data_IF_920487182282
#
_entry.id   IF_920487182282
#
_cell.length_a   1.000
_cell.length_b   1.000
_cell.length_c   1.000
_cell.angle_alpha   90.00
_cell.angle_beta   90.00
_cell.angle_gamma   90.00
#
_symmetry.space_group_name_H-M   'P 1'
#
loop_
_entity.id
_entity.type
_entity.pdbx_description
1 polymer ?
#
# COMPACT_ATOMS: atom_id res chain seq x y z
N UNK A 1 37.66 33.70 -21.35
CA UNK A 1 36.71 32.99 -21.11
C UNK A 1 36.38 31.53 -21.48
N UNK A 2 36.13 31.61 -22.72
CA UNK A 2 35.59 30.00 -23.95
C UNK A 2 37.04 28.98 -23.56
N UNK A 3 38.13 29.31 -23.97
CA UNK A 3 39.41 28.64 -23.47
C UNK A 3 39.51 27.70 -22.45
N UNK A 4 38.95 28.22 -20.86
CA UNK A 4 38.81 28.12 -19.90
C UNK A 4 37.89 26.72 -19.77
N UNK A 5 36.45 27.18 -19.85
CA UNK A 5 35.43 25.82 -20.77
C UNK A 5 36.13 24.77 -21.38
N UNK A 6 36.71 24.97 -22.69
CA UNK A 6 37.21 23.96 -23.38
C UNK A 6 38.42 23.11 -22.64
N UNK A 7 39.08 23.91 -21.65
CA UNK A 7 40.38 23.08 -21.57
C UNK A 7 39.40 22.53 -20.10
N UNK A 8 38.51 22.65 -19.36
CA UNK A 8 37.92 21.99 -18.37
C UNK A 8 36.99 20.93 -18.92
N UNK A 9 36.73 21.09 -20.28
CA UNK A 9 35.90 19.93 -20.99
C UNK A 9 36.51 18.87 -21.15
N UNK A 10 37.81 18.88 -21.77
CA UNK A 10 38.91 17.19 -22.32
C UNK A 10 38.69 16.80 -20.73
N UNK A 11 39.40 17.92 -20.08
CA UNK A 11 39.77 17.05 -18.31
C UNK A 11 38.33 16.29 -17.72
N UNK A 12 37.35 16.81 -17.71
CA UNK A 12 35.69 16.33 -17.16
C UNK A 12 35.48 15.30 -18.30
N UNK A 13 35.48 14.86 -19.46
CA UNK A 13 35.54 14.07 -20.24
C UNK A 13 36.29 12.86 -19.75
N UNK A 14 37.79 13.33 -19.67
CA UNK A 14 38.61 12.20 -19.33
C UNK A 14 38.28 11.91 -17.78
N UNK A 15 37.77 12.52 -17.15
CA UNK A 15 37.49 11.80 -15.38
C UNK A 15 36.02 10.87 -15.57
N UNK A 16 35.15 11.24 -16.38
CA UNK A 16 33.92 10.69 -16.35
C UNK A 16 34.42 9.16 -17.02
N UNK A 17 35.13 9.05 -18.55
CA UNK A 17 35.56 7.78 -19.15
C UNK A 17 36.38 7.10 -18.06
N UNK A 18 37.05 7.31 -17.50
CA UNK A 18 37.62 6.70 -16.02
C UNK A 18 36.86 5.99 -15.24
N UNK A 19 36.00 7.18 -14.54
CA UNK A 19 34.99 6.88 -13.67
C UNK A 19 33.82 5.32 -13.93
N UNK A 20 33.97 5.86 -15.27
CA UNK A 20 32.58 4.40 -16.00
C UNK A 20 33.42 3.12 -15.97
N UNK A 21 34.49 3.48 -16.45
CA UNK A 21 35.81 1.52 -16.71
C UNK A 21 35.78 1.48 -15.40
N UNK A 22 35.55 2.21 -14.30
CA UNK A 22 35.69 1.58 -12.63
C UNK A 22 34.62 1.49 -12.04
N UNK A 23 33.22 1.88 -12.64
CA UNK A 23 32.17 1.62 -11.94
C UNK A 23 31.96 2.57 -11.16
N UNK A 24 32.81 3.49 -11.16
CA UNK A 24 32.74 4.46 -9.73
C UNK A 24 32.26 6.11 -10.36
N UNK A 25 31.29 5.82 -10.96
CA UNK A 25 30.53 7.18 -11.56
C UNK A 25 30.33 8.04 -10.75
N UNK A 26 29.43 7.53 -9.47
CA UNK A 26 29.12 8.41 -8.67
C UNK A 26 29.66 9.13 -7.74
N UNK A 27 31.50 8.80 -8.17
CA UNK A 27 32.00 9.90 -7.40
C UNK A 27 32.72 10.99 -8.75
N UNK A 28 32.21 11.04 -9.59
CA UNK A 28 32.34 12.01 -10.80
C UNK A 28 30.87 12.87 -10.81
N UNK A 29 29.58 12.25 -10.22
CA UNK A 29 28.40 12.72 -10.77
C UNK A 29 28.01 12.59 -8.81
N UNK A 30 28.56 12.97 -7.79
CA UNK A 30 28.09 13.42 -6.46
C UNK A 30 26.26 13.24 -6.49
N UNK A 31 25.68 11.98 -6.66
CA UNK A 31 24.08 11.76 -6.47
C UNK A 31 23.81 12.69 -4.93
N UNK A 32 23.63 13.88 -5.10
CA UNK A 32 23.05 14.22 -4.00
C UNK A 32 21.94 13.07 -3.32
N UNK A 33 21.75 12.17 -2.62
CA UNK A 33 21.27 11.35 -1.58
C UNK A 33 20.83 12.39 -0.36
N UNK A 34 19.97 13.45 -0.75
CA UNK A 34 18.95 14.41 0.01
C UNK A 34 17.87 13.91 0.76
N UNK A 35 18.15 13.51 2.13
CA UNK A 35 17.07 12.75 2.72
C UNK A 35 16.05 13.67 2.79
N UNK A 36 16.02 14.74 2.54
CA UNK A 36 14.77 15.83 2.37
C UNK A 36 13.34 15.02 1.26
N UNK A 37 14.45 14.64 0.50
CA UNK A 37 13.32 14.17 -0.81
C UNK A 37 12.72 12.50 -1.01
N UNK A 38 12.93 12.14 0.19
CA UNK A 38 11.66 11.08 -0.25
C UNK A 38 10.35 11.04 -0.96
N UNK A 39 9.68 11.08 -1.93
CA UNK A 39 8.79 10.90 -2.39
C UNK A 39 7.69 10.82 -1.51
N UNK A 40 7.05 11.67 -0.84
CA UNK A 40 5.87 11.36 0.10
C UNK A 40 4.67 10.92 -0.75
N UNK A 41 3.89 9.66 -0.23
CA UNK A 41 2.78 9.29 -0.74
C UNK A 41 1.48 9.51 0.11
N UNK A 42 0.57 10.72 -0.67
CA UNK A 42 -0.58 11.11 0.04
C UNK A 42 -1.65 9.65 -0.04
N UNK A 43 -2.50 9.16 0.66
CA UNK A 43 -3.33 8.26 0.44
C UNK A 43 -4.37 8.99 1.34
N UNK A 44 -5.69 8.34 0.82
CA UNK A 44 -6.96 9.22 1.50
C UNK A 44 -7.84 7.25 1.16
N UNK A 45 -8.37 6.78 2.27
CA UNK A 45 -9.13 5.91 2.68
C UNK A 45 -10.72 6.15 1.46
N UNK A 46 -11.10 7.31 1.04
CA UNK A 46 -12.14 7.53 0.67
C UNK A 46 -13.34 8.05 1.29
N UNK A 47 -13.95 8.69 1.00
CA UNK A 47 -15.28 9.36 1.29
C UNK A 47 -16.08 7.96 2.08
N UNK A 48 -16.26 7.91 3.77
CA UNK A 48 -16.99 6.74 3.80
C UNK A 48 -18.46 7.01 3.04
N UNK A 49 -19.45 5.74 3.05
CA UNK A 49 -20.81 5.73 2.74
C UNK A 49 -21.96 6.63 4.35
N UNK A 50 -23.02 7.38 3.80
CA UNK A 50 -23.57 7.91 4.67
C UNK A 50 -24.18 6.52 5.56
N UNK A 51 -24.33 7.23 7.01
CA UNK A 51 -24.64 5.52 7.96
C UNK A 51 -25.82 5.03 7.61
N UNK A 52 -27.21 5.50 7.01
CA UNK A 52 -28.32 4.63 6.69
C UNK A 52 -28.15 3.47 5.36
N UNK A 53 -27.53 4.04 4.68
CA UNK A 53 -26.74 3.27 3.46
C UNK A 53 -25.77 2.20 4.04
N UNK A 54 -24.89 2.68 4.28
CA UNK A 54 -24.09 1.96 5.10
C UNK A 54 -25.08 0.39 5.47
N UNK A 55 -25.98 0.82 6.76
CA UNK A 55 -26.42 -0.50 7.71
C UNK A 55 -27.25 -0.79 6.53
N UNK A 56 -28.01 -0.26 5.44
CA UNK A 56 -28.88 -1.11 4.67
C UNK A 56 -28.48 -2.22 3.96
N UNK A 57 -27.00 -1.82 3.32
CA UNK A 57 -25.71 -2.65 2.60
C UNK A 57 -25.34 -3.50 3.35
N UNK A 58 -25.28 -3.79 4.80
CA UNK A 58 -24.58 -4.42 5.54
C UNK A 58 -25.81 -5.64 6.14
N UNK A 59 -27.27 -5.14 5.91
CA UNK A 59 -28.39 -6.25 6.13
C UNK A 59 -28.58 -6.92 4.92
N UNK A 60 -28.47 -6.26 3.89
CA UNK A 60 -28.44 -6.89 2.89
C UNK A 60 -27.48 -7.91 2.39
N UNK A 61 -26.62 -7.60 2.88
CA UNK A 61 -25.22 -9.05 2.81
C UNK A 61 -25.45 -9.89 3.69
N UNK A 62 -25.78 -9.57 4.86
CA UNK A 62 -26.34 -10.71 6.06
C UNK A 62 -27.70 -11.63 5.42
N UNK A 63 -28.02 -11.19 4.26
CA UNK A 63 -29.52 -11.75 3.82
C UNK A 63 -29.00 -13.24 2.55
N UNK A 64 -27.84 -12.22 1.84
CA UNK A 64 -27.33 -12.75 1.34
C UNK A 64 -26.69 -14.69 1.46
N UNK A 65 -26.89 -15.70 0.58
CA UNK A 65 -26.70 -17.27 0.71
C UNK A 65 -25.39 -16.93 -0.33
N UNK A 66 -25.24 -16.04 -1.65
CA UNK A 66 -24.25 -17.04 -1.90
C UNK A 66 -22.84 -15.40 -1.99
N UNK A 67 -21.87 -16.33 -2.06
CA UNK A 67 -20.61 -15.22 -2.11
C UNK A 67 -20.42 -14.43 -3.47
N UNK A 68 -20.90 -14.60 -4.54
CA UNK A 68 -21.50 -14.02 -5.83
C UNK A 68 -22.09 -12.59 -5.75
N UNK A 69 -23.59 -13.10 -4.94
CA UNK A 69 -24.39 -11.92 -4.68
C UNK A 69 -23.95 -11.07 -3.72
N UNK A 70 -23.01 -11.41 -2.65
CA UNK A 70 -22.66 -10.37 -2.18
C UNK A 70 -21.51 -9.59 -2.29
N UNK A 71 -20.32 -10.27 -3.77
CA UNK A 71 -19.28 -9.24 -4.26
C UNK A 71 -20.06 -8.96 -5.09
N UNK A 72 -21.13 -8.89 -5.83
CA UNK A 72 -21.70 -7.95 -6.91
C UNK A 72 -22.52 -6.51 -6.25
N UNK A 73 -22.52 -7.06 -4.93
CA UNK A 73 -23.31 -6.05 -3.99
C UNK A 73 -22.54 -4.87 -3.56
N UNK A 74 -21.26 -5.49 -2.93
CA UNK A 74 -20.21 -4.89 -2.47
C UNK A 74 -19.54 -4.38 -3.93
N UNK A 75 -19.48 -4.69 -5.13
CA UNK A 75 -18.47 -4.01 -6.02
C UNK A 75 -19.60 -3.21 -6.53
N UNK A 76 -20.87 -2.99 -6.66
CA UNK A 76 -21.92 -1.89 -6.75
C UNK A 76 -22.47 -0.75 -6.00
N UNK A 77 -22.28 -1.01 -4.66
CA UNK A 77 -22.10 0.12 -3.78
C UNK A 77 -20.99 0.70 -2.79
N UNK A 78 -19.65 -0.08 -2.38
CA UNK A 78 -18.65 0.46 -2.17
C UNK A 78 -17.46 1.15 -3.25
N UNK A 79 -17.47 2.38 -2.48
CA UNK A 79 -16.72 3.31 -3.11
C UNK A 79 -15.54 4.01 -2.50
N UNK A 80 -15.41 3.54 -1.25
CA UNK A 80 -14.16 3.57 -0.40
C UNK A 80 -13.49 3.05 0.07
N UNK A 81 -11.89 2.70 0.57
CA UNK A 81 -11.79 1.89 0.74
C UNK A 81 -12.16 1.68 2.25
N UNK A 82 -12.27 2.85 3.25
CA UNK A 82 -12.85 2.78 4.71
C UNK A 82 -14.34 1.90 4.34
N UNK A 83 -15.18 1.97 3.53
CA UNK A 83 -16.01 1.06 3.54
C UNK A 83 -15.98 -0.03 3.88
N UNK A 84 -14.71 -0.73 2.60
CA UNK A 84 -14.54 -1.83 2.09
C UNK A 84 -13.68 -2.41 4.04
N UNK A 85 -13.11 -1.75 4.38
CA UNK A 85 -12.43 -2.23 5.48
C UNK A 85 -13.36 -2.77 6.39
N UNK A 86 -14.41 -1.70 6.56
CA UNK A 86 -15.63 -1.96 7.66
C UNK A 86 -16.51 -2.89 7.34
N UNK A 87 -16.41 -3.14 5.70
CA UNK A 87 -17.86 -3.85 5.19
C UNK A 87 -17.18 -5.95 5.28
N UNK A 88 -15.71 -6.12 5.55
CA UNK A 88 -15.05 -6.87 5.85
C UNK A 88 -14.94 -7.24 7.37
N UNK A 89 -15.10 -6.62 8.23
CA UNK A 89 -15.25 -6.61 9.76
C UNK A 89 -16.31 -6.99 9.97
N UNK A 90 -18.17 -5.84 9.59
CA UNK A 90 -18.89 -6.05 9.50
C UNK A 90 -19.58 -6.90 9.29
N UNK A 91 -19.78 -7.48 7.95
CA UNK A 91 -20.55 -8.24 6.74
C UNK A 91 -20.63 -9.91 7.20
N UNK A 92 -19.94 -9.92 8.28
CA UNK A 92 -19.58 -11.78 8.66
C UNK A 92 -19.01 -12.22 7.45
N UNK A 93 -18.36 -12.18 6.79
CA UNK A 93 -17.58 -12.47 5.66
C UNK A 93 -16.75 -13.33 6.18
N UNK A 94 -17.20 -15.02 5.24
CA UNK A 94 -15.68 -16.12 5.90
C UNK A 94 -14.31 -15.61 5.02
N UNK A 95 -13.56 -16.17 5.71
CA UNK A 95 -11.86 -16.32 5.94
C UNK A 95 -11.89 -16.71 4.21
N UNK A 96 -12.26 -17.31 3.43
CA UNK A 96 -11.92 -17.66 2.17
C UNK A 96 -12.78 -16.32 1.34
N UNK A 97 -14.31 -15.81 1.73
CA UNK A 97 -14.86 -14.34 1.23
C UNK A 97 -13.64 -13.31 1.57
N UNK A 98 -13.62 -12.66 2.81
CA UNK A 98 -12.09 -12.24 2.86
C UNK A 98 -11.29 -11.93 2.24
N UNK A 99 -10.44 -13.18 2.01
CA UNK A 99 -9.45 -13.53 1.16
C UNK A 99 -9.39 -12.92 0.12
N UNK A 100 -10.72 -13.29 -0.69
CA UNK A 100 -11.30 -13.56 -2.28
C UNK A 100 -11.42 -11.63 -2.57
N UNK A 101 -11.94 -10.74 -1.45
CA UNK A 101 -11.79 -9.38 -1.51
C UNK A 101 -10.70 -8.78 -1.18
N UNK A 102 -9.82 -9.07 -0.82
CA UNK A 102 -8.53 -8.51 -0.53
C UNK A 102 -7.70 -8.76 -1.52
N UNK A 103 -7.82 -9.88 -2.41
CA UNK A 103 -6.99 -9.64 -3.70
C UNK A 103 -6.95 -9.05 -4.93
N UNK A 104 -8.56 -8.34 -4.53
CA UNK A 104 -9.01 -7.37 -5.68
C UNK A 104 -8.48 -6.26 -5.61
N UNK A 105 -7.43 -5.93 -4.53
CA UNK A 105 -6.69 -4.85 -4.07
C UNK A 105 -5.54 -4.70 -5.15
N UNK A 106 -4.92 -3.34 -4.98
CA UNK A 106 -4.03 -3.09 -5.47
C UNK A 106 -2.63 -2.92 -4.73
N UNK A 107 -1.54 -3.28 -5.13
CA UNK A 107 -0.77 -3.12 -3.90
C UNK A 107 -0.40 -1.37 -2.80
N UNK A 108 -1.04 -0.59 -3.48
CA UNK A 108 -1.24 0.79 -2.64
C UNK A 108 -2.04 0.50 -1.54
N UNK A 109 -3.59 0.17 -1.93
CA UNK A 109 -4.64 0.08 -0.90
C UNK A 109 -3.94 -1.23 0.24
N UNK A 110 -3.58 -2.44 0.00
CA UNK A 110 -2.61 -2.92 0.62
C UNK A 110 -1.97 -2.35 1.30
N UNK A 111 -1.00 -1.46 1.11
CA UNK A 111 0.01 -1.28 1.67
C UNK A 111 -0.51 -0.08 2.85
N UNK A 112 -1.83 0.90 2.60
CA UNK A 112 -2.48 1.74 3.38
C UNK A 112 -3.10 0.56 4.52
N UNK A 113 -3.70 -0.34 4.31
CA UNK A 113 -4.09 -1.62 5.41
C UNK A 113 -3.19 -2.05 6.32
N UNK A 114 -1.81 -2.68 5.43
CA UNK A 114 -0.80 -2.95 6.05
C UNK A 114 -0.56 -1.88 7.51
N UNK A 115 -0.15 -0.69 6.92
CA UNK A 115 0.01 0.28 7.97
C UNK A 115 -1.08 0.86 8.94
N UNK A 116 -2.33 0.53 8.25
CA UNK A 116 -3.19 0.69 9.93
C UNK A 116 -3.54 0.06 10.49
N UNK A 117 -3.25 -1.50 10.24
CA UNK A 117 -3.82 -2.93 11.25
C UNK A 117 -2.27 -3.75 11.74
N UNK A 118 -1.34 -3.38 10.90
CA UNK A 118 -0.08 -4.13 11.26
C UNK A 118 0.87 -3.80 11.76
N UNK A 119 1.16 -2.77 11.68
CA UNK A 119 2.57 -1.32 11.96
C UNK A 119 2.20 -1.19 13.44
N UNK A 120 2.91 -1.15 14.14
CA UNK A 120 2.96 -0.66 15.66
C UNK A 120 2.19 -1.53 16.60
N UNK A 121 1.62 -2.58 15.82
CA UNK A 121 0.50 -3.39 16.98
C UNK A 121 1.00 -4.38 17.83
N UNK A 122 2.12 -4.35 18.32
CA UNK A 122 2.64 -5.29 19.17
C UNK A 122 2.18 -4.98 20.56
N UNK A 123 1.42 -4.20 20.53
CA UNK A 123 0.71 -4.10 21.94
C UNK A 123 -0.82 -4.14 22.22
N UNK A 124 -1.89 -4.27 20.75
CA UNK A 124 -3.07 -3.51 20.91
C UNK A 124 -4.16 -4.90 20.99
N UNK A 125 -3.63 -5.59 21.38
CA UNK A 125 -4.04 -7.40 21.56
C UNK A 125 -5.65 -7.27 22.35
N UNK A 126 -5.33 -6.55 23.31
CA UNK A 126 -6.52 -6.58 24.62
C UNK A 126 -7.87 -6.25 24.23
N UNK A 127 -8.59 -5.65 23.01
CA UNK A 127 -9.50 -5.19 22.78
C UNK A 127 -10.63 -5.68 21.64
N UNK A 128 -9.49 -6.40 20.75
CA UNK A 128 -9.89 -6.81 19.35
C UNK A 128 -11.30 -7.51 19.35
N UNK A 129 -12.21 -7.39 18.60
CA UNK A 129 -13.42 -8.35 18.77
C UNK A 129 -12.51 -9.75 17.48
N UNK A 130 -13.04 -10.98 17.25
CA UNK A 130 -12.84 -11.54 16.85
C UNK A 130 -12.93 -11.21 14.88
N UNK A 131 -13.66 -10.32 14.97
CA UNK A 131 -13.87 -10.40 13.07
C UNK A 131 -12.63 -9.19 12.98
N UNK A 132 -11.95 -8.51 13.74
CA UNK A 132 -10.95 -7.64 13.50
C UNK A 132 -9.83 -8.54 13.85
N UNK A 133 -9.81 -9.60 14.29
CA UNK A 133 -8.42 -10.47 14.09
C UNK A 133 -8.39 -11.37 12.91
N UNK A 134 -10.16 -11.80 13.02
CA UNK A 134 -9.88 -12.52 11.72
C UNK A 134 -9.37 -11.49 10.37
N UNK A 135 -9.63 -10.47 10.42
CA UNK A 135 -9.52 -9.49 9.39
C UNK A 135 -7.83 -9.12 9.16
N UNK A 136 -7.03 -8.82 10.37
CA UNK A 136 -5.50 -8.84 10.40
C UNK A 136 -5.25 -10.14 10.19
N UNK A 137 -5.57 -11.43 10.54
CA UNK A 137 -5.01 -12.32 9.94
C UNK A 137 -4.95 -13.06 8.59
N UNK A 138 -6.02 -12.38 7.39
CA UNK A 138 -6.36 -12.84 6.32
C UNK A 138 -5.68 -11.92 5.74
N UNK A 139 -5.47 -10.35 6.14
CA UNK A 139 -4.71 -9.64 5.68
C UNK A 139 -3.15 -9.96 5.91
N UNK A 140 -2.36 -10.14 6.65
CA UNK A 140 -1.19 -10.91 6.81
C UNK A 140 -0.92 -12.52 5.70
N UNK A 141 -1.69 -13.33 5.94
CA UNK A 141 -1.87 -14.43 5.03
C UNK A 141 -1.69 -14.05 3.44
N UNK A 142 -2.25 -13.23 2.85
CA UNK A 142 -2.31 -12.16 1.83
C UNK A 142 -0.80 -11.80 1.08
N UNK A 143 -0.57 -10.45 2.31
CA UNK A 143 1.19 -10.71 2.20
C UNK A 143 1.86 -11.48 2.22
N UNK A 144 1.71 -12.65 2.74
CA UNK A 144 2.69 -13.88 2.98
C UNK A 144 2.43 -14.37 1.87
N UNK A 145 1.50 -14.98 1.08
CA UNK A 145 1.49 -14.89 -0.47
C UNK A 145 2.19 -14.68 -1.75
N UNK A 146 2.38 -13.13 -1.14
CA UNK A 146 3.29 -12.37 -2.59
C UNK A 146 4.27 -12.59 -2.41
N UNK A 147 4.88 -12.63 -3.53
CA UNK A 147 6.60 -12.61 -3.81
C UNK A 147 7.13 -11.33 -3.25
N UNK A 148 8.54 -11.81 -2.34
CA UNK A 148 9.20 -11.06 -2.04
C UNK A 148 9.62 -9.58 -2.34
N UNK A 149 9.51 -9.56 -3.75
CA UNK A 149 9.47 -8.09 -4.34
C UNK A 149 8.03 -7.63 -4.21
N UNK A 150 6.84 -7.88 -4.12
CA UNK A 150 5.87 -7.17 -3.93
C UNK A 150 5.52 -6.99 -2.69
N UNK A 151 6.32 -7.70 -1.44
CA UNK A 151 6.12 -7.72 0.21
C UNK A 151 7.36 -6.50 0.41
N UNK A 152 8.39 -6.50 -0.09
CA UNK A 152 8.95 -5.16 -0.03
C UNK A 152 8.56 -3.88 -0.71
N UNK A 153 7.76 -3.83 -1.73
CA UNK A 153 6.99 -2.93 -2.18
C UNK A 153 5.75 -1.96 -1.62
N UNK A 154 5.01 -3.08 -0.61
CA UNK A 154 3.74 -2.59 0.21
C UNK A 154 4.37 -2.35 1.31
N UNK A 155 5.45 -2.76 1.83
CA UNK A 155 6.27 -2.21 3.24
C UNK A 155 6.94 -0.77 2.80
N UNK A 156 7.70 -0.45 1.95
CA UNK A 156 7.96 0.61 1.20
C UNK A 156 7.35 1.92 1.11
N UNK A 157 5.86 1.92 0.11
CA UNK A 157 4.34 2.23 0.59
C UNK A 157 4.07 2.67 1.36
N UNK A 158 3.88 1.77 2.40
CA UNK A 158 3.36 2.26 3.56
C UNK A 158 4.07 2.92 4.39
N UNK A 159 5.65 3.07 4.52
CA UNK A 159 6.30 3.84 5.03
C UNK A 159 6.61 5.15 4.28
N UNK A 160 6.35 5.72 3.23
CA UNK A 160 6.25 6.49 2.41
C UNK A 160 5.00 7.46 2.76
N UNK A 161 3.78 6.87 2.96
CA UNK A 161 2.46 7.38 3.35
C UNK A 161 2.59 8.51 4.27
N UNK A 162 1.85 9.38 3.89
CA UNK A 162 1.30 10.77 5.04
C UNK A 162 0.07 10.85 5.86
N UNK A 163 -0.57 10.86 6.90
CA UNK A 163 -1.37 11.51 7.36
C UNK A 163 -2.37 12.23 6.95
#
# INVERSE_FOLDING_TARGET
MIHYVERSLVQLAARISIAMRMEKLEAVFPCSKQPQNKPRLIFSFGIKMEDEEYRALVDELLSCRFWEDKLKLIKRRVHSLADLEEIVIDAELTETESMAMLQELGPVEIAALYRRHLKGTEFEDLEQNDATRLFRDTLRALIAQQPQIERDRIRRAAEAMED
#
